data_IF_833215518075
#
_entry.id   IF_833215518075
#
_cell.length_a   1.000
_cell.length_b   1.000
_cell.length_c   1.000
_cell.angle_alpha   90.00
_cell.angle_beta   90.00
_cell.angle_gamma   90.00
#
_symmetry.space_group_name_H-M   'P 1'
#
loop_
_entity.id
_entity.type
_entity.pdbx_description
1 polymer ?
#
# COMPACT_ATOMS: atom_id res chain seq x y z
N UNK A 1 48.82 -14.92 1.72
CA UNK A 1 47.55 -15.15 1.90
C UNK A 1 46.64 -14.57 2.04
N UNK A 2 46.78 -13.44 1.45
CA UNK A 2 45.71 -11.90 0.97
C UNK A 2 46.06 -11.45 -0.06
N UNK A 3 46.91 -11.38 -1.31
CA UNK A 3 47.17 -10.97 -2.20
C UNK A 3 46.53 -11.45 -3.84
N UNK A 4 45.66 -12.23 -3.29
CA UNK A 4 45.23 -12.98 -5.09
C UNK A 4 43.58 -12.40 -5.32
N UNK A 5 42.79 -11.47 -4.58
CA UNK A 5 41.40 -11.06 -4.78
C UNK A 5 41.52 -9.99 -5.62
N UNK A 6 42.66 -9.89 -6.71
CA UNK A 6 41.99 -8.35 -7.61
C UNK A 6 42.65 -8.85 -9.20
N UNK A 7 41.65 -8.64 -9.71
CA UNK A 7 41.66 -9.26 -11.20
C UNK A 7 40.59 -10.40 -11.64
N UNK A 8 39.97 -10.91 -11.33
CA UNK A 8 38.34 -10.98 -12.15
C UNK A 8 37.99 -9.54 -11.96
N UNK A 9 38.37 -8.38 -12.90
CA UNK A 9 36.82 -7.14 -13.23
C UNK A 9 35.95 -8.17 -13.54
N UNK A 10 35.17 -7.83 -13.40
CA UNK A 10 33.48 -8.25 -13.78
C UNK A 10 33.87 -7.49 -14.86
N UNK A 11 34.34 -8.05 -16.35
CA UNK A 11 33.88 -7.47 -17.80
C UNK A 11 32.89 -7.03 -18.02
N UNK A 12 32.87 -5.28 -18.10
CA UNK A 12 31.51 -4.59 -18.58
C UNK A 12 31.71 -5.39 -19.50
N UNK A 13 30.60 -6.18 -19.87
CA UNK A 13 30.13 -6.47 -20.84
C UNK A 13 29.90 -4.86 -21.95
N UNK A 14 29.90 -5.38 -23.36
CA UNK A 14 29.53 -3.87 -24.07
C UNK A 14 28.64 -3.32 -23.78
N UNK A 15 28.75 -2.15 -24.22
CA UNK A 15 27.51 -1.59 -23.82
C UNK A 15 26.50 -1.45 -24.93
N UNK A 16 25.49 -2.47 -24.24
CA UNK A 16 23.90 -2.70 -25.07
C UNK A 16 23.59 -1.11 -24.68
N UNK A 17 23.67 -0.38 -26.02
CA UNK A 17 23.26 0.50 -26.82
C UNK A 17 21.67 0.48 -26.87
N UNK A 18 20.87 -0.13 -25.68
CA UNK A 18 19.16 0.21 -25.35
C UNK A 18 19.09 1.63 -24.52
N UNK A 19 18.52 2.38 -24.91
CA UNK A 19 18.06 3.26 -24.10
C UNK A 19 17.64 2.96 -22.65
N UNK A 20 17.60 3.61 -21.87
CA UNK A 20 17.32 3.48 -20.45
C UNK A 20 16.26 3.42 -20.47
N UNK A 21 15.47 2.45 -19.35
CA UNK A 21 13.98 2.56 -19.24
C UNK A 21 13.45 3.83 -18.59
N UNK A 22 12.22 4.79 -18.56
CA UNK A 22 11.95 5.96 -18.70
C UNK A 22 10.82 5.90 -17.68
N UNK A 23 10.95 6.37 -16.53
CA UNK A 23 10.40 6.01 -15.31
C UNK A 23 9.90 7.42 -14.87
N UNK A 24 8.56 7.76 -14.10
CA UNK A 24 8.45 8.78 -13.04
C UNK A 24 8.51 8.08 -11.97
N UNK A 25 8.52 8.88 -10.68
CA UNK A 25 8.68 9.07 -9.60
C UNK A 25 7.45 10.17 -8.94
N UNK A 26 6.38 9.79 -8.23
CA UNK A 26 5.66 10.70 -7.77
C UNK A 26 5.84 10.72 -6.37
N UNK A 27 6.51 12.01 -5.61
CA UNK A 27 6.88 11.84 -4.25
C UNK A 27 5.29 12.39 -3.42
N UNK A 28 4.72 11.81 -2.40
CA UNK A 28 3.92 11.97 -1.69
C UNK A 28 4.17 12.76 0.11
N UNK A 29 5.75 12.77 0.09
CA UNK A 29 6.48 13.30 1.15
C UNK A 29 6.57 11.93 2.27
N UNK A 30 6.20 12.16 3.14
CA UNK A 30 6.82 10.99 4.40
C UNK A 30 8.21 10.89 4.78
N UNK A 31 8.48 9.71 5.64
CA UNK A 31 9.66 9.89 6.55
C UNK A 31 10.88 9.66 5.33
N UNK A 32 10.63 8.64 4.22
CA UNK A 32 11.47 9.14 3.31
C UNK A 32 12.35 10.29 2.78
N UNK A 33 11.57 11.46 2.98
CA UNK A 33 11.78 12.62 2.79
C UNK A 33 11.97 13.55 3.66
N UNK A 34 11.45 13.09 5.05
CA UNK A 34 11.47 14.21 6.49
C UNK A 34 13.48 14.02 7.25
N UNK A 35 13.40 15.53 7.71
CA UNK A 35 14.25 15.82 7.83
C UNK A 35 14.71 15.77 9.75
N UNK A 36 15.21 15.53 10.43
CA UNK A 36 15.77 15.68 11.69
C UNK A 36 16.83 16.72 11.99
N UNK A 37 17.06 17.36 13.44
CA UNK A 37 18.02 17.90 13.58
C UNK A 37 18.99 17.58 13.50
N UNK A 38 19.63 16.14 13.97
CA UNK A 38 20.64 15.40 14.09
C UNK A 38 20.81 14.10 13.59
N UNK A 39 21.98 13.58 13.44
CA UNK A 39 21.82 11.86 12.66
C UNK A 39 21.59 11.17 13.94
N UNK A 40 21.03 11.37 15.23
CA UNK A 40 20.41 10.08 15.70
C UNK A 40 19.34 10.07 16.03
N UNK A 41 18.94 11.49 15.42
CA UNK A 41 17.21 11.64 15.72
C UNK A 41 16.17 10.41 14.47
N UNK A 42 15.11 9.98 15.52
CA UNK A 42 14.52 8.41 14.55
C UNK A 42 13.07 8.86 14.90
N UNK A 43 12.83 10.01 15.95
CA UNK A 43 11.10 10.34 16.49
C UNK A 43 11.00 12.14 16.18
N UNK A 44 11.55 13.07 16.09
CA UNK A 44 11.33 14.20 16.18
C UNK A 44 11.25 14.65 14.39
N UNK A 45 12.23 14.10 13.45
CA UNK A 45 11.65 14.46 12.12
C UNK A 45 10.19 14.91 12.00
N UNK A 46 9.19 13.91 11.55
CA UNK A 46 8.11 14.49 11.54
C UNK A 46 7.70 16.43 12.53
N UNK A 47 8.01 16.33 13.48
CA UNK A 47 7.72 17.75 14.21
C UNK A 47 8.38 19.07 13.54
N UNK A 48 10.01 18.80 13.95
CA UNK A 48 10.92 19.47 14.06
C UNK A 48 11.44 19.73 12.71
N UNK A 49 11.35 18.94 12.17
CA UNK A 49 11.85 18.84 10.87
C UNK A 49 12.25 20.02 9.62
N UNK A 50 13.02 19.80 8.38
CA UNK A 50 12.38 20.26 7.46
C UNK A 50 12.21 18.54 6.19
N UNK A 51 11.86 18.66 4.87
CA UNK A 51 11.25 17.15 4.54
C UNK A 51 12.23 18.22 2.78
N UNK A 52 12.96 16.79 2.19
CA UNK A 52 13.61 16.97 0.62
C UNK A 52 12.30 17.05 0.22
N UNK A 53 12.44 17.60 -1.34
CA UNK A 53 11.81 17.42 -2.68
C UNK A 53 12.30 15.92 -3.19
N UNK A 54 11.82 15.90 -4.39
CA UNK A 54 12.04 14.42 -4.65
C UNK A 54 13.68 14.43 -5.47
N UNK A 55 13.76 15.69 -6.29
CA UNK A 55 14.70 16.15 -6.94
C UNK A 55 15.94 15.75 -5.54
N UNK A 56 16.00 16.68 -4.42
CA UNK A 56 16.78 16.24 -3.34
C UNK A 56 17.09 15.31 -2.90
N UNK A 57 16.16 13.88 -2.98
CA UNK A 57 16.29 12.79 -2.47
C UNK A 57 17.27 12.53 -3.62
N UNK A 58 16.86 12.26 -4.67
CA UNK A 58 17.48 11.88 -6.41
C UNK A 58 19.28 12.05 -6.05
N UNK A 59 19.27 13.41 -5.96
CA UNK A 59 20.63 13.63 -5.79
C UNK A 59 21.62 13.08 -4.36
N UNK A 60 20.92 12.70 -3.87
CA UNK A 60 21.88 11.33 -2.87
C UNK A 60 21.45 10.03 -3.31
N UNK A 61 21.45 9.72 -4.36
CA UNK A 61 21.54 8.38 -4.89
C UNK A 61 21.79 8.75 -6.22
N UNK A 62 22.64 9.23 -6.55
CA UNK A 62 23.38 9.32 -8.43
C UNK A 62 23.37 8.16 -9.06
N UNK A 63 23.62 7.26 -8.42
CA UNK A 63 23.11 5.57 -8.94
C UNK A 63 21.95 5.39 -9.93
N UNK A 64 20.85 6.23 -9.36
CA UNK A 64 19.70 5.78 -9.88
C UNK A 64 19.65 6.12 -11.68
N UNK A 65 20.48 7.63 -12.05
CA UNK A 65 20.61 7.49 -13.06
C UNK A 65 21.54 6.56 -14.26
N UNK A 66 22.14 5.46 -13.77
CA UNK A 66 22.88 4.40 -14.61
C UNK A 66 21.80 3.29 -14.38
N UNK A 67 20.03 3.51 -14.16
CA UNK A 67 19.40 2.66 -13.95
C UNK A 67 18.27 3.13 -14.71
N UNK A 68 17.51 4.11 -14.42
CA UNK A 68 16.62 4.92 -15.11
C UNK A 68 16.87 6.34 -15.93
N UNK A 69 16.00 6.57 -17.13
CA UNK A 69 15.62 8.30 -17.24
C UNK A 69 14.58 8.63 -16.36
N UNK A 70 14.61 9.54 -15.22
CA UNK A 70 13.73 10.07 -14.46
C UNK A 70 12.84 10.90 -14.51
N UNK A 71 11.54 11.32 -14.33
CA UNK A 71 11.11 12.41 -14.57
C UNK A 71 10.46 11.79 -12.99
N UNK A 72 10.33 13.33 -12.16
CA UNK A 72 9.94 13.31 -10.92
C UNK A 72 9.37 14.56 -10.68
N UNK A 73 7.86 14.23 -9.87
CA UNK A 73 7.03 15.08 -9.57
C UNK A 73 6.60 14.86 -7.61
N UNK A 74 6.79 16.24 -7.09
CA UNK A 74 6.18 15.81 -5.97
C UNK A 74 4.69 16.54 -5.65
N UNK A 75 3.99 16.01 -5.69
CA UNK A 75 2.35 16.05 -5.84
C UNK A 75 1.65 16.43 -4.35
N UNK A 76 1.89 15.40 -3.47
CA UNK A 76 1.89 16.15 -2.08
C UNK A 76 2.63 15.87 -1.27
N UNK A 77 2.73 16.85 -0.18
CA UNK A 77 4.22 16.74 1.04
C UNK A 77 3.54 16.84 2.35
N UNK A 78 2.76 15.20 2.39
CA UNK A 78 2.12 15.75 3.95
C UNK A 78 2.79 14.55 4.62
N UNK A 79 2.85 14.22 5.93
CA UNK A 79 2.85 12.87 6.35
C UNK A 79 1.84 11.82 5.93
N UNK A 80 1.51 10.58 6.01
CA UNK A 80 0.66 9.65 5.44
C UNK A 80 -0.19 9.41 6.29
N UNK A 81 -0.50 10.08 7.72
CA UNK A 81 -1.27 10.25 8.59
C UNK A 81 -2.82 10.90 7.89
N UNK A 82 -1.90 11.72 7.38
CA UNK A 82 -2.94 13.24 7.16
C UNK A 82 -3.72 12.66 5.24
N UNK A 83 -2.87 11.46 4.71
CA UNK A 83 -3.73 10.80 3.65
C UNK A 83 -4.35 10.02 3.47
N UNK A 84 -5.85 10.21 2.86
CA UNK A 84 -6.95 9.64 3.04
C UNK A 84 -7.62 9.67 1.74
N UNK A 85 -8.82 9.66 1.37
CA UNK A 85 -9.72 9.25 0.26
C UNK A 85 -9.41 10.22 -0.80
N UNK A 86 -9.30 11.88 -0.39
CA UNK A 86 -9.27 12.91 -1.88
C UNK A 86 -7.23 12.33 -1.97
N UNK A 87 -6.68 12.12 -1.24
CA UNK A 87 -5.41 12.17 -2.09
C UNK A 87 -4.94 11.12 -2.55
N UNK A 88 -6.00 9.92 -2.07
CA UNK A 88 -5.87 8.32 -2.99
C UNK A 88 -6.34 8.55 -4.09
N UNK A 89 -7.81 9.45 -4.55
CA UNK A 89 -8.30 9.89 -5.86
C UNK A 89 -7.39 10.38 -7.00
N UNK A 90 -6.83 12.00 -5.75
CA UNK A 90 -5.68 12.60 -6.55
C UNK A 90 -4.59 11.62 -7.12
N UNK A 91 -4.20 10.87 -6.38
CA UNK A 91 -2.85 9.50 -6.45
C UNK A 91 -3.14 8.93 -7.63
N UNK A 92 -3.89 8.37 -7.79
CA UNK A 92 -4.40 7.22 -8.46
C UNK A 92 -4.85 7.86 -9.87
N UNK A 93 -5.66 9.05 -10.29
CA UNK A 93 -6.24 9.62 -11.20
C UNK A 93 -4.44 10.04 -12.00
N UNK A 94 -3.95 10.91 -11.34
CA UNK A 94 -2.71 10.86 -11.75
C UNK A 94 -1.79 9.74 -12.31
N UNK A 95 -1.52 8.76 -11.84
CA UNK A 95 -0.85 7.59 -12.12
C UNK A 95 -1.14 7.15 -13.51
N UNK A 96 -2.60 6.82 -13.30
CA UNK A 96 -3.54 6.78 -14.95
C UNK A 96 -3.03 7.86 -15.78
N UNK A 97 -3.35 8.93 -15.53
CA UNK A 97 -3.14 9.91 -16.75
C UNK A 97 -1.48 9.64 -17.18
N UNK A 98 -0.86 10.08 -16.31
CA UNK A 98 0.95 9.81 -16.72
C UNK A 98 1.01 8.35 -17.72
N UNK A 99 0.56 7.03 -17.20
CA UNK A 99 0.42 5.99 -17.99
C UNK A 99 0.08 6.16 -18.98
N UNK A 100 -1.20 6.54 -19.22
CA UNK A 100 -1.83 7.37 -20.66
C UNK A 100 -1.44 8.01 -21.71
N UNK A 101 -0.61 9.41 -21.16
CA UNK A 101 0.01 10.18 -21.62
C UNK A 101 0.96 9.62 -22.22
N UNK A 102 2.06 8.85 -21.41
CA UNK A 102 2.87 8.22 -22.16
C UNK A 102 3.18 6.96 -22.26
N UNK A 103 2.65 6.08 -23.55
CA UNK A 103 2.91 4.79 -23.77
C UNK A 103 4.33 4.36 -23.71
N UNK A 104 5.65 5.34 -23.54
CA UNK A 104 6.73 4.65 -23.76
C UNK A 104 7.39 4.68 -22.24
N UNK A 105 6.87 4.68 -21.31
CA UNK A 105 7.16 4.67 -20.04
C UNK A 105 7.00 3.11 -19.36
N UNK A 106 7.76 2.78 -18.53
CA UNK A 106 8.45 1.89 -18.59
C UNK A 106 7.35 1.62 -17.14
N UNK A 107 7.66 2.36 -15.75
CA UNK A 107 6.97 2.36 -14.38
C UNK A 107 6.72 3.54 -13.77
N UNK A 108 5.94 3.68 -12.81
CA UNK A 108 5.91 4.82 -11.71
C UNK A 108 6.28 4.00 -10.32
N UNK A 109 6.91 5.20 -9.90
CA UNK A 109 7.66 4.85 -8.36
C UNK A 109 6.90 6.02 -7.77
N UNK A 110 6.27 5.90 -6.30
CA UNK A 110 5.52 6.59 -5.31
C UNK A 110 6.58 6.51 -4.33
N UNK A 111 6.83 7.50 -3.58
CA UNK A 111 7.87 7.78 -2.00
C UNK A 111 6.48 8.48 -1.71
N UNK A 112 6.06 7.56 -0.03
CA UNK A 112 5.08 7.48 1.25
C UNK A 112 5.53 7.68 2.59
N UNK A 113 5.31 7.88 3.50
CA UNK A 113 5.08 7.66 4.58
C UNK A 113 4.19 6.82 4.80
N UNK A 114 5.35 5.51 6.01
CA UNK A 114 5.03 4.29 6.47
C UNK A 114 4.16 3.61 7.05
N UNK A 115 3.65 5.17 7.26
CA UNK A 115 2.12 5.08 8.84
C UNK A 115 0.92 4.33 7.97
N UNK A 116 0.26 4.67 6.78
CA UNK A 116 -0.57 3.97 5.92
C UNK A 116 -0.46 3.77 4.56
N UNK A 117 1.09 3.22 4.23
CA UNK A 117 1.86 3.03 3.13
C UNK A 117 0.73 1.56 2.91
N UNK A 118 0.44 0.38 3.32
CA UNK A 118 -0.26 -0.54 2.77
C UNK A 118 -1.94 -0.05 2.62
N UNK A 119 -2.29 1.05 2.96
CA UNK A 119 -4.14 1.27 2.39
C UNK A 119 -3.60 2.05 1.37
N UNK A 120 -2.71 2.96 0.92
CA UNK A 120 -2.62 3.36 -0.06
C UNK A 120 -1.71 2.66 -1.46
N UNK A 121 -1.37 1.80 -1.15
CA UNK A 121 -1.09 0.34 -2.26
C UNK A 121 -1.66 -0.37 -2.22
N UNK A 122 -2.87 -0.87 -1.23
CA UNK A 122 -4.11 -1.26 -1.60
C UNK A 122 -4.72 -0.61 -2.31
N UNK A 123 -5.48 0.81 -1.98
CA UNK A 123 -6.01 1.30 -3.26
C UNK A 123 -5.53 1.44 -4.41
N UNK A 124 -4.29 2.06 -4.70
CA UNK A 124 -4.10 1.94 -6.34
C UNK A 124 -3.87 0.97 -6.77
N UNK A 125 -3.61 -0.62 -6.22
CA UNK A 125 -3.77 -2.00 -6.85
C UNK A 125 -5.49 -2.04 -6.89
N UNK A 126 -6.41 -1.65 -6.58
CA UNK A 126 -7.71 -1.45 -7.05
C UNK A 126 -7.93 -0.71 -8.16
N UNK A 127 -7.48 0.22 -8.33
CA UNK A 127 -7.91 1.44 -9.36
C UNK A 127 -7.10 1.92 -10.32
N UNK A 128 -5.63 1.38 -10.50
CA UNK A 128 -4.86 1.71 -11.19
C UNK A 128 -5.33 0.53 -12.80
N UNK A 129 -5.50 1.83 -13.93
CA UNK A 129 -5.64 0.52 -14.82
C UNK A 129 -4.49 0.56 -16.10
N UNK A 130 -3.62 -0.03 -15.58
CA UNK A 130 -2.25 -0.19 -16.67
C UNK A 130 -1.38 -1.29 -15.94
N UNK A 131 -1.49 -2.27 -16.94
CA UNK A 131 -0.10 -3.54 -16.35
C UNK A 131 1.44 -3.27 -16.16
N UNK A 132 1.92 -2.07 -16.16
CA UNK A 132 2.89 -1.53 -16.09
C UNK A 132 3.54 -1.25 -14.26
N UNK A 133 4.18 -1.30 -14.04
CA UNK A 133 4.83 -1.41 -12.62
C UNK A 133 4.76 -0.48 -11.73
N UNK A 134 3.61 -0.19 -10.85
CA UNK A 134 3.69 0.74 -9.61
C UNK A 134 4.41 0.38 -8.68
N UNK A 135 5.16 1.01 -8.34
CA UNK A 135 5.95 0.88 -6.97
C UNK A 135 5.97 1.62 -5.84
N UNK A 136 6.04 1.48 -4.91
CA UNK A 136 5.57 2.54 -3.61
C UNK A 136 6.52 2.02 -2.76
N UNK A 137 7.35 2.55 -1.97
CA UNK A 137 7.86 3.02 -1.08
C UNK A 137 8.07 4.09 -0.22
N UNK A 138 8.94 3.71 1.33
CA UNK A 138 8.68 4.41 2.72
C UNK A 138 10.27 4.47 3.31
N UNK A 139 10.26 4.60 4.43
CA UNK A 139 11.51 4.50 4.88
C UNK A 139 11.01 4.71 6.36
N UNK A 140 12.05 3.80 7.31
CA UNK A 140 11.66 3.89 8.71
C UNK A 140 12.16 4.96 9.73
N UNK A 141 13.63 5.27 9.15
CA UNK A 141 14.38 6.15 9.83
C UNK A 141 14.87 7.34 8.16
N UNK A 142 14.55 8.45 8.88
CA UNK A 142 14.91 9.88 7.96
C UNK A 142 16.31 9.53 7.60
N UNK A 143 15.97 10.76 6.24
CA UNK A 143 17.83 10.41 5.55
C UNK A 143 18.64 11.07 6.04
N UNK A 144 18.46 11.73 6.94
CA UNK A 144 19.44 12.41 8.00
C UNK A 144 19.94 10.97 9.20
N UNK A 145 18.94 10.05 9.38
CA UNK A 145 19.49 9.56 10.59
C UNK A 145 20.78 8.30 9.87
N UNK A 146 21.26 8.24 11.20
CA UNK A 146 22.64 6.69 10.63
C UNK A 146 21.71 5.81 10.57
N UNK A 147 22.48 5.02 9.84
CA UNK A 147 21.87 3.67 8.74
C UNK A 147 20.45 3.79 8.19
N UNK A 148 20.16 5.20 7.70
CA UNK A 148 18.87 5.52 7.26
C UNK A 148 18.51 4.40 5.86
N UNK A 149 17.78 3.88 5.79
CA UNK A 149 16.64 2.93 4.95
C UNK A 149 16.41 3.93 3.88
N UNK A 150 16.30 5.25 3.67
CA UNK A 150 16.00 5.58 2.66
C UNK A 150 16.26 5.56 0.86
N UNK A 151 17.60 5.69 1.27
CA UNK A 151 18.73 5.75 -0.16
C UNK A 151 18.54 4.28 -0.72
N UNK A 152 18.53 3.77 0.36
CA UNK A 152 17.93 2.25 -0.42
C UNK A 152 16.87 1.59 -1.17
N UNK A 153 15.89 2.28 -0.22
CA UNK A 153 14.33 1.66 -0.74
C UNK A 153 13.86 2.31 -1.86
N UNK A 154 14.58 3.71 -1.89
CA UNK A 154 14.42 4.49 -3.27
C UNK A 154 15.09 3.80 -4.57
N UNK A 155 16.31 3.67 -4.54
CA UNK A 155 17.08 3.33 -5.15
C UNK A 155 16.58 1.76 -5.64
N UNK A 156 15.98 1.00 -4.96
CA UNK A 156 15.33 -0.04 -5.32
C UNK A 156 13.70 0.18 -5.96
N UNK A 157 13.20 1.20 -5.05
CA UNK A 157 11.74 1.22 -6.10
C UNK A 157 12.33 1.89 -7.55
N UNK A 158 12.93 2.09 -7.86
CA UNK A 158 13.64 2.44 -9.37
C UNK A 158 13.66 1.75 -10.06
N UNK A 159 14.70 0.46 -9.44
CA UNK A 159 15.00 -0.19 -10.09
C UNK A 159 13.49 -1.38 -10.37
N UNK A 160 12.82 -1.49 -9.32
CA UNK A 160 11.85 -2.04 -9.70
C UNK A 160 10.87 -2.16 -10.47
N UNK A 161 10.65 -0.43 -10.72
CA UNK A 161 9.75 0.71 -11.83
C UNK A 161 10.12 0.39 -12.64
N UNK A 162 11.18 0.24 -13.21
CA UNK A 162 12.32 0.47 -14.32
C UNK A 162 12.59 -1.34 -15.33
N UNK A 163 12.04 -2.35 -14.46
CA UNK A 163 12.06 -3.81 -14.41
C UNK A 163 10.71 -4.12 -15.07
N UNK A 164 11.07 -4.89 -16.36
CA UNK A 164 10.35 -5.22 -16.99
C UNK A 164 9.47 -6.63 -16.36
N UNK A 165 10.19 -7.32 -15.59
CA UNK A 165 9.54 -8.44 -14.81
C UNK A 165 8.62 -7.97 -13.51
N UNK A 166 8.82 -7.01 -13.26
CA UNK A 166 7.52 -6.24 -12.54
C UNK A 166 6.48 -5.95 -12.92
N UNK A 167 6.40 -6.35 -14.28
CA UNK A 167 4.95 -5.78 -14.67
C UNK A 167 3.85 -7.10 -14.41
N UNK A 168 2.54 -6.86 -14.90
CA UNK A 168 1.67 -7.85 -14.36
C UNK A 168 1.17 -8.21 -12.62
N UNK A 169 2.64 -7.85 -12.22
CA UNK A 169 2.19 -8.23 -10.93
C UNK A 169 1.08 -7.48 -10.07
N UNK A 170 0.66 -5.96 -10.36
CA UNK A 170 -0.31 -5.42 -9.75
C UNK A 170 0.59 -4.30 -8.81
N UNK A 171 0.25 -3.19 -8.13
CA UNK A 171 1.12 -2.65 -7.08
C UNK A 171 1.71 -3.46 -5.88
N UNK A 172 2.94 -2.60 -6.36
CA UNK A 172 4.08 -3.53 -5.37
C UNK A 172 4.20 -2.40 -4.65
N UNK A 173 5.04 -3.14 -3.25
CA UNK A 173 5.71 -2.28 -2.43
C UNK A 173 7.16 -2.61 -1.88
N UNK A 174 8.14 -1.99 -1.53
CA UNK A 174 9.23 -2.20 -1.08
C UNK A 174 10.07 -1.64 -0.36
N UNK A 175 10.51 -2.46 0.21
CA UNK A 175 11.38 -1.43 1.68
C UNK A 175 12.05 -2.77 2.13
N UNK A 176 13.38 -2.45 3.08
CA UNK A 176 14.57 -3.73 3.25
C UNK A 176 14.29 -4.85 2.07
N UNK A 177 14.80 -4.57 1.12
CA UNK A 177 14.91 -5.15 -0.07
C UNK A 177 13.50 -6.03 -0.59
N UNK A 178 12.90 -6.30 0.36
CA UNK A 178 11.47 -6.85 0.07
C UNK A 178 11.11 -6.67 -1.10
N UNK A 179 10.40 -7.71 -1.68
CA UNK A 179 9.07 -6.55 -2.78
C UNK A 179 7.87 -7.51 -2.21
N UNK A 180 6.78 -6.73 -2.08
CA UNK A 180 5.40 -7.30 -1.60
C UNK A 180 4.31 -6.94 -2.31
N UNK A 181 3.33 -7.66 -2.70
CA UNK A 181 1.97 -7.84 -2.87
C UNK A 181 1.59 -6.65 -2.13
N UNK A 182 0.61 -5.19 -2.63
CA UNK A 182 0.42 -4.39 -2.05
C UNK A 182 -0.70 -4.71 -1.05
N UNK A 183 -1.92 -6.22 -1.83
CA UNK A 183 -2.37 -6.68 -1.23
C UNK A 183 -2.70 -7.14 0.06
N UNK A 184 -1.13 -7.81 0.32
CA UNK A 184 -1.06 -8.82 1.50
C UNK A 184 0.19 -8.19 2.12
N UNK A 185 1.02 -6.68 2.12
CA UNK A 185 1.67 -6.36 2.94
C UNK A 185 0.94 -5.24 4.28
N UNK A 186 1.43 -5.72 5.37
CA UNK A 186 0.84 -4.92 6.54
C UNK A 186 2.39 -4.42 7.23
N UNK A 187 2.80 -3.10 7.63
CA UNK A 187 3.20 -2.54 8.57
C UNK A 187 2.96 -3.48 10.36
N UNK A 188 4.41 -4.63 10.64
CA UNK A 188 4.41 -5.13 11.30
C UNK A 188 5.03 -4.30 13.30
N UNK A 189 5.74 -3.82 12.71
CA UNK A 189 6.55 -3.13 13.79
C UNK A 189 6.35 -1.36 13.85
N UNK A 190 6.42 -1.06 14.73
CA UNK A 190 6.26 0.59 14.57
C UNK A 190 8.01 1.19 14.59
N UNK A 191 8.85 0.61 14.51
CA UNK A 191 10.35 1.16 14.53
C UNK A 191 11.18 0.42 13.73
N UNK A 192 11.29 -0.98 13.68
CA UNK A 192 12.24 -1.78 12.95
C UNK A 192 12.19 -1.60 11.33
N UNK A 193 12.99 -1.41 10.82
CA UNK A 193 13.33 -1.42 9.22
C UNK A 193 12.60 -2.50 8.72
N UNK A 194 12.74 -3.49 8.81
CA UNK A 194 12.17 -5.05 8.77
C UNK A 194 10.60 -5.40 8.93
N UNK A 195 10.07 -4.10 8.68
CA UNK A 195 8.59 -3.43 9.93
C UNK A 195 7.53 -4.29 8.59
N UNK A 196 7.49 -3.97 7.47
CA UNK A 196 6.54 -4.68 6.18
C UNK A 196 6.86 -5.78 6.07
N UNK A 197 5.77 -6.70 5.93
CA UNK A 197 6.04 -7.96 5.57
C UNK A 197 4.36 -8.22 5.07
N UNK A 198 4.56 -9.51 4.61
CA UNK A 198 3.40 -10.13 3.62
C UNK A 198 2.09 -10.80 4.30
N UNK A 199 1.67 -10.71 5.95
CA UNK A 199 1.35 -12.18 6.52
C UNK A 199 1.73 -13.13 6.29
N UNK A 200 0.74 -13.98 6.05
CA UNK A 200 1.34 -15.88 6.19
C UNK A 200 1.83 -15.96 4.74
N UNK A 201 1.37 -14.95 3.49
CA UNK A 201 1.37 -15.21 2.26
C UNK A 201 2.82 -14.74 1.55
N UNK A 202 4.06 -14.75 2.39
CA UNK A 202 5.35 -14.29 2.05
C UNK A 202 5.02 -13.18 1.00
N UNK A 203 6.25 -12.81 0.73
CA UNK A 203 7.04 -11.54 -0.33
C UNK A 203 7.15 -12.39 -1.28
N UNK A 204 6.89 -11.32 -2.67
CA UNK A 204 6.89 -11.90 -4.15
C UNK A 204 8.54 -11.96 -4.63
N UNK A 205 9.33 -11.70 -4.17
CA UNK A 205 10.70 -11.15 -4.21
C UNK A 205 11.29 -10.30 -3.82
N UNK A 206 12.82 -9.81 -4.26
CA UNK A 206 14.11 -9.36 -3.81
C UNK A 206 14.36 -8.17 -4.62
N UNK A 207 15.12 -7.17 -4.39
CA UNK A 207 15.55 -6.31 -5.22
C UNK A 207 17.20 -6.46 -4.34
N UNK A 208 17.75 -6.90 -4.71
CA UNK A 208 19.66 -7.33 -4.30
C UNK A 208 20.67 -6.52 -4.25
N UNK A 209 21.62 -6.57 -3.80
CA UNK A 209 23.33 -6.03 -4.19
C UNK A 209 23.54 -6.66 -5.17
N UNK A 210 22.99 -7.16 -6.25
CA UNK A 210 23.38 -7.59 -7.47
C UNK A 210 22.46 -6.56 -8.63
N UNK A 211 21.94 -5.81 -7.96
CA UNK A 211 21.21 -5.23 -9.09
C UNK A 211 19.88 -5.45 -9.57
N UNK A 212 19.98 -6.75 -9.37
CA UNK A 212 18.39 -7.55 -9.66
C UNK A 212 17.69 -7.27 -8.67
N UNK A 213 15.98 -7.55 -9.47
CA UNK A 213 14.95 -7.61 -9.31
C UNK A 213 14.30 -8.91 -9.85
N UNK A 214 14.02 -9.86 -8.91
CA UNK A 214 14.14 -11.24 -8.86
C UNK A 214 12.73 -11.66 -7.71
N UNK A 215 11.98 -11.84 -9.05
CA UNK A 215 10.32 -12.28 -8.50
C UNK A 215 10.39 -13.85 -8.18
N UNK A 216 9.77 -14.65 -7.34
CA UNK A 216 9.60 -15.81 -7.39
C UNK A 216 7.84 -16.12 -6.69
N UNK A 217 7.48 -15.81 -6.78
CA UNK A 217 5.83 -15.41 -6.66
C UNK A 217 4.92 -14.32 -7.09
N UNK A 218 3.78 -15.03 -7.46
CA UNK A 218 2.78 -13.87 -8.03
C UNK A 218 1.38 -13.54 -7.19
N UNK A 219 0.67 -12.72 -7.59
CA UNK A 219 -0.70 -12.77 -6.50
C UNK A 219 -1.46 -13.21 -7.46
N UNK A 220 -2.52 -13.69 -6.67
CA UNK A 220 -3.89 -14.71 -7.38
C UNK A 220 -4.71 -14.01 -7.32
N UNK A 221 -5.11 -12.84 -6.18
CA UNK A 221 -6.37 -12.23 -6.69
C UNK A 221 -6.22 -11.22 -7.51
N UNK A 222 -7.62 -10.44 -8.09
CA UNK A 222 -7.43 -9.35 -9.23
C UNK A 222 -6.94 -8.57 -9.25
N UNK A 223 -6.33 -7.70 -9.87
CA UNK A 223 -6.00 -6.42 -9.77
C UNK A 223 -5.64 -5.55 -11.11
N UNK A 224 -5.44 -4.51 -10.59
CA UNK A 224 -5.18 -3.01 -11.63
C UNK A 224 -6.18 -3.01 -13.16
N UNK A 225 -5.76 -3.83 -14.06
CA UNK A 225 -6.85 -3.91 -15.03
C UNK A 225 -8.25 -4.95 -14.84
N UNK A 226 -7.54 -5.99 -13.94
CA UNK A 226 -8.65 -6.38 -14.17
C UNK A 226 -9.78 -6.42 -13.00
N UNK A 227 -9.80 -5.14 -12.12
CA UNK A 227 -10.95 -4.82 -11.43
C UNK A 227 -12.14 -4.12 -12.37
N UNK A 228 -12.73 -3.69 -11.70
CA UNK A 228 -14.03 -2.95 -12.15
C UNK A 228 -13.66 -1.03 -11.68
N UNK A 229 -12.98 -0.92 -10.78
CA UNK A 229 -13.07 0.10 -10.20
C UNK A 229 -12.08 1.29 -11.11
N UNK A 230 -12.58 2.14 -11.67
CA UNK A 230 -12.42 3.20 -12.09
C UNK A 230 -12.65 4.16 -11.54
N UNK A 231 -11.34 5.00 -11.24
CA UNK A 231 -11.71 6.52 -10.79
C UNK A 231 -11.59 7.92 -11.28
N UNK A 232 -11.73 7.80 -12.45
CA UNK A 232 -11.78 8.41 -13.29
C UNK A 232 -12.73 9.63 -13.30
N UNK A 233 -12.61 10.78 -12.56
CA UNK A 233 -13.28 12.13 -12.45
C UNK A 233 -14.25 11.89 -11.22
N UNK A 234 -13.76 10.93 -10.21
CA UNK A 234 -14.45 10.20 -9.14
C UNK A 234 -13.82 11.53 -8.40
N UNK A 235 -14.86 12.08 -7.37
CA UNK A 235 -14.47 13.49 -6.71
C UNK A 235 -14.39 13.41 -5.07
N UNK A 236 -15.36 11.65 -4.90
CA UNK A 236 -15.37 11.50 -3.20
C UNK A 236 -15.52 9.64 -3.20
N UNK A 237 -15.28 9.18 -2.05
CA UNK A 237 -15.69 7.82 -2.04
C UNK A 237 -16.79 7.52 -0.70
N UNK A 238 -17.73 6.81 -0.71
CA UNK A 238 -18.67 6.56 0.23
C UNK A 238 -17.35 6.21 1.76
N UNK A 239 -18.69 6.83 2.53
CA UNK A 239 -18.01 7.00 4.05
C UNK A 239 -17.76 5.82 4.62
N UNK A 240 -16.73 5.10 4.71
CA UNK A 240 -16.53 3.82 5.63
C UNK A 240 -15.93 4.02 6.95
N UNK A 241 -16.21 3.75 8.45
CA UNK A 241 -15.41 3.80 9.21
C UNK A 241 -15.63 2.26 10.06
N UNK A 242 -14.02 2.36 10.56
CA UNK A 242 -13.51 0.83 11.26
C UNK A 242 -13.85 0.81 12.68
N UNK A 243 -14.78 -0.33 13.59
CA UNK A 243 -14.95 0.06 15.19
C UNK A 243 -14.22 -1.36 15.37
N UNK A 244 -13.02 -1.00 16.62
CA UNK A 244 -12.43 -2.40 16.73
C UNK A 244 -13.51 -3.13 18.27
N UNK A 245 -13.48 -4.26 18.07
CA UNK A 245 -13.98 -4.78 19.36
C UNK A 245 -12.57 -5.25 20.42
N UNK A 246 -13.04 -5.07 21.71
CA UNK A 246 -12.06 -5.34 22.60
C UNK A 246 -13.12 -5.86 23.80
N UNK A 247 -12.17 -6.11 25.39
CA UNK A 247 -13.23 -7.00 26.62
C UNK A 247 -13.82 -5.90 26.86
N UNK A 248 -15.33 -6.15 26.77
CA UNK A 248 -16.46 -5.18 27.09
C UNK A 248 -16.59 -4.76 26.25
N UNK A 249 -16.62 -4.58 25.21
CA UNK A 249 -16.91 -3.39 23.86
C UNK A 249 -18.43 -3.81 23.82
N UNK A 250 -19.17 -2.67 23.67
CA UNK A 250 -20.50 -2.65 23.75
C UNK A 250 -20.95 -1.78 22.83
N UNK A 251 -22.32 -1.56 22.39
CA UNK A 251 -23.13 -0.73 21.95
C UNK A 251 -22.70 0.29 21.29
N UNK A 252 -21.74 1.15 21.94
CA UNK A 252 -21.89 2.55 21.65
C UNK A 252 -21.24 3.00 20.73
N UNK A 253 -20.07 2.38 20.21
CA UNK A 253 -19.24 2.76 19.17
C UNK A 253 -19.72 2.61 17.62
N UNK A 254 -20.80 1.48 17.60
CA UNK A 254 -21.35 1.21 16.33
C UNK A 254 -22.76 1.52 16.41
N UNK A 255 -23.38 2.15 17.36
CA UNK A 255 -24.60 3.13 17.60
C UNK A 255 -23.93 4.89 16.99
N UNK A 256 -23.09 4.87 17.52
CA UNK A 256 -22.36 6.40 17.21
C UNK A 256 -22.06 6.24 15.70
N UNK A 257 -21.35 5.24 15.39
CA UNK A 257 -21.36 4.81 13.60
C UNK A 257 -22.21 4.92 12.87
N UNK A 258 -23.34 4.37 13.37
CA UNK A 258 -24.53 4.08 12.65
C UNK A 258 -25.44 5.81 12.60
N UNK A 259 -25.26 6.36 13.72
CA UNK A 259 -26.30 7.70 13.97
C UNK A 259 -25.61 8.93 12.65
N UNK A 260 -24.71 8.26 12.78
CA UNK A 260 -23.66 9.60 12.03
C UNK A 260 -23.41 9.80 10.74
N UNK A 261 -24.27 8.48 9.83
CA UNK A 261 -24.89 8.82 8.70
C UNK A 261 -23.44 7.94 7.58
N UNK A 262 -23.06 6.75 8.65
CA UNK A 262 -21.90 6.44 7.58
C UNK A 262 -22.63 5.48 6.58
N UNK A 263 -21.94 5.36 5.42
CA UNK A 263 -22.35 4.25 4.19
C UNK A 263 -21.99 2.87 4.14
N UNK A 264 -20.93 2.67 5.00
CA UNK A 264 -20.77 0.98 5.74
C UNK A 264 -19.81 1.25 6.35
N UNK A 265 -19.96 0.01 7.27
CA UNK A 265 -18.71 -0.04 8.41
C UNK A 265 -17.97 -1.56 8.49
N UNK A 266 -16.74 -1.41 8.93
CA UNK A 266 -16.13 -2.82 9.07
C UNK A 266 -15.99 -2.86 10.72
N UNK A 267 -15.90 -3.93 11.61
CA UNK A 267 -16.13 -4.22 12.89
C UNK A 267 -14.63 -4.99 12.53
N UNK A 268 -13.74 -5.25 13.31
CA UNK A 268 -12.71 -5.72 13.93
C UNK A 268 -12.82 -6.38 14.87
N UNK A 269 -12.94 -7.65 14.49
CA UNK A 269 -13.09 -9.20 15.93
C UNK A 269 -11.93 -9.49 16.66
N UNK A 270 -12.27 -10.57 16.58
CA UNK A 270 -11.51 -11.70 18.00
C UNK A 270 -11.24 -12.92 16.71
N UNK A 271 -10.44 -13.45 16.89
CA UNK A 271 -10.32 -15.38 16.02
C UNK A 271 -10.32 -14.71 14.74
N UNK A 272 -11.42 -15.96 14.73
CA UNK A 272 -12.43 -15.79 12.97
C UNK A 272 -13.50 -14.63 13.20
N UNK A 273 -13.30 -13.55 13.67
CA UNK A 273 -14.54 -12.50 13.45
C UNK A 273 -15.67 -12.64 14.28
N UNK A 274 -15.29 -13.22 15.45
CA UNK A 274 -16.21 -13.48 17.03
C UNK A 274 -16.36 -11.92 17.31
N UNK A 275 -17.20 -12.00 18.24
CA UNK A 275 -17.28 -10.10 18.91
C UNK A 275 -18.04 -10.31 19.95
N UNK A 276 -18.34 -9.50 21.12
CA UNK A 276 -19.08 -9.21 22.19
C UNK A 276 -20.28 -9.54 22.17
N UNK A 277 -21.57 -9.95 22.53
CA UNK A 277 -23.01 -10.29 22.02
C UNK A 277 -23.57 -8.50 21.92
N UNK A 278 -23.38 -7.93 23.27
CA UNK A 278 -23.76 -6.40 22.82
C UNK A 278 -23.40 -5.58 21.78
N UNK A 279 -22.23 -5.84 21.01
CA UNK A 279 -21.40 -4.98 19.99
C UNK A 279 -21.93 -5.93 18.77
N UNK A 280 -21.78 -7.18 18.53
CA UNK A 280 -22.34 -7.55 17.59
C UNK A 280 -23.94 -7.70 17.16
N UNK A 281 -24.93 -7.76 18.56
CA UNK A 281 -27.00 -7.31 18.34
C UNK A 281 -26.35 -5.76 17.62
N UNK A 282 -25.20 -4.69 18.17
CA UNK A 282 -25.69 -3.23 17.31
C UNK A 282 -25.12 -3.52 16.06
N UNK A 283 -24.10 -4.58 15.79
CA UNK A 283 -23.82 -3.92 13.91
C UNK A 283 -25.16 -4.97 13.21
N UNK A 284 -25.75 -5.94 13.86
CA UNK A 284 -26.69 -6.65 13.53
C UNK A 284 -27.80 -5.51 13.01
N UNK A 285 -28.11 -4.56 13.70
CA UNK A 285 -29.22 -3.22 13.88
C UNK A 285 -29.00 -2.05 12.76
N UNK A 286 -27.40 -2.40 13.00
CA UNK A 286 -27.00 -1.29 11.68
C UNK A 286 -27.10 -1.95 10.23
N UNK A 287 -26.78 -3.35 10.38
CA UNK A 287 -27.71 -4.02 8.93
C UNK A 287 -28.86 -3.55 8.88
N UNK A 288 -29.65 -4.25 9.75
CA UNK A 288 -31.65 -3.95 9.47
C UNK A 288 -31.39 -2.25 9.04
N UNK A 289 -31.28 -1.74 9.03
CA UNK A 289 -31.13 -0.49 8.70
C UNK A 289 -30.30 0.09 7.44
N UNK A 290 -30.07 -0.92 6.91
CA UNK A 290 -29.11 -1.01 5.37
C UNK A 290 -27.93 -0.24 5.43
N UNK A 291 -27.40 -0.19 6.67
CA UNK A 291 -25.74 -0.19 6.32
C UNK A 291 -24.98 -1.63 6.16
N UNK A 292 -24.17 -1.93 5.21
CA UNK A 292 -23.21 -2.53 4.95
C UNK A 292 -22.31 -2.85 5.61
N UNK A 293 -22.04 -4.03 6.88
CA UNK A 293 -21.16 -4.56 7.83
C UNK A 293 -20.32 -5.28 7.48
N UNK A 294 -18.96 -5.10 7.48
CA UNK A 294 -18.18 -6.05 6.93
C UNK A 294 -17.70 -6.36 8.72
N UNK A 295 -17.70 -7.97 8.54
CA UNK A 295 -16.51 -8.75 9.91
C UNK A 295 -15.14 -8.59 9.23
N UNK A 296 -14.50 -8.24 10.15
CA UNK A 296 -12.96 -8.26 9.85
C UNK A 296 -12.53 -9.01 10.90
N UNK A 297 -11.18 -9.13 11.69
CA UNK A 297 -10.70 -9.44 12.63
C UNK A 297 -9.09 -8.65 12.67
N UNK A 298 -9.06 -8.34 14.04
CA UNK A 298 -7.84 -8.18 15.09
C UNK A 298 -6.25 -8.64 14.85
N UNK A 299 -7.13 -9.60 14.83
CA UNK A 299 -5.62 -10.90 14.12
C UNK A 299 -4.46 -10.06 13.17
N UNK A 300 -3.67 -10.33 13.24
CA UNK A 300 -2.55 -9.88 12.21
C UNK A 300 -2.76 -10.81 10.80
N UNK A 301 -3.40 -12.32 11.07
CA UNK A 301 -3.40 -12.99 10.00
C UNK A 301 -4.74 -13.93 10.26
N UNK A 302 -4.80 -14.70 8.62
CA UNK A 302 -6.19 -15.64 9.17
C UNK A 302 -7.50 -15.18 8.09
N UNK A 303 -8.16 -15.97 8.06
CA UNK A 303 -9.59 -15.27 7.36
C UNK A 303 -10.64 -15.51 8.16
N UNK A 304 -11.59 -14.29 7.93
CA UNK A 304 -13.05 -14.01 8.69
C UNK A 304 -13.76 -15.38 7.60
N UNK A 305 -14.70 -15.83 8.45
CA UNK A 305 -15.00 -17.17 6.94
C UNK A 305 -16.25 -16.75 7.07
N UNK A 306 -17.49 -16.84 6.04
CA UNK A 306 -18.57 -16.83 6.38
C UNK A 306 -19.64 -17.95 6.92
N UNK A 307 -20.67 -17.80 7.86
CA UNK A 307 -21.27 -19.07 8.10
C UNK A 307 -22.64 -18.90 8.08
N UNK A 308 -23.47 -19.76 8.28
CA UNK A 308 -25.49 -19.00 7.79
C UNK A 308 -25.56 -18.62 8.55
N UNK A 309 -25.23 -18.40 9.80
CA UNK A 309 -25.71 -17.16 11.00
C UNK A 309 -25.31 -16.16 10.37
N UNK A 310 -23.93 -16.22 10.41
CA UNK A 310 -23.40 -14.59 9.65
C UNK A 310 -24.34 -13.98 8.19
N UNK A 311 -24.31 -14.94 7.83
CA UNK A 311 -25.46 -14.58 6.17
C UNK A 311 -26.76 -14.56 6.55
N UNK A 312 -27.40 -15.26 7.37
CA UNK A 312 -28.81 -14.77 8.20
C UNK A 312 -29.14 -13.15 8.44
N UNK A 313 -27.68 -13.16 9.39
CA UNK A 313 -27.54 -11.71 9.78
C UNK A 313 -27.32 -10.72 9.10
N UNK A 314 -27.46 -10.48 7.50
CA UNK A 314 -26.91 -10.06 6.20
C UNK A 314 -25.58 -9.41 6.26
N UNK A 315 -24.59 -10.18 7.01
CA UNK A 315 -23.23 -9.67 7.40
C UNK A 315 -22.53 -10.12 6.16
N UNK A 316 -21.22 -9.39 5.81
CA UNK A 316 -20.04 -9.29 4.90
C UNK A 316 -18.39 -9.86 5.54
N UNK A 317 -18.37 -10.65 4.85
CA UNK A 317 -16.61 -11.41 5.72
C UNK A 317 -15.63 -11.01 4.54
N UNK A 318 -14.48 -10.00 5.17
CA UNK A 318 -13.56 -9.84 4.18
C UNK A 318 -12.24 -10.60 4.28
N UNK A 319 -12.69 -12.36 4.06
CA UNK A 319 -11.36 -12.98 3.67
C UNK A 319 -9.85 -12.94 4.51
N UNK A 320 -9.30 -12.59 3.93
CA UNK A 320 -8.29 -12.16 4.83
C UNK A 320 -7.42 -10.86 5.10
N UNK A 321 -8.47 -9.97 4.61
CA UNK A 321 -8.31 -8.47 4.28
C UNK A 321 -7.69 -7.96 6.22
N UNK A 322 -7.02 -6.90 6.20
CA UNK A 322 -7.11 -6.29 7.75
C UNK A 322 -7.85 -5.38 7.63
N UNK A 323 -8.32 -4.83 8.60
CA UNK A 323 -9.48 -3.95 8.59
C UNK A 323 -9.28 -2.67 8.08
N UNK A 324 -8.64 -2.11 7.79
CA UNK A 324 -8.22 -1.16 6.74
C UNK A 324 -7.96 -1.05 5.38
N UNK A 325 -7.92 -2.17 5.10
CA UNK A 325 -7.74 -2.57 3.58
C UNK A 325 -8.89 -3.21 3.66
N UNK A 326 -9.80 -3.57 4.02
CA UNK A 326 -11.40 -4.23 3.99
C UNK A 326 -12.16 -2.66 3.85
N UNK A 327 -11.82 -1.75 5.01
CA UNK A 327 -12.17 -0.73 4.95
C UNK A 327 -12.30 -0.21 3.21
N UNK A 328 -11.47 0.03 2.60
CA UNK A 328 -10.94 0.79 1.02
C UNK A 328 -11.89 -0.22 0.61
N UNK A 329 -11.63 -1.57 0.09
CA UNK A 329 -12.43 -2.41 -0.41
C UNK A 329 -14.36 -2.39 -0.47
N UNK A 330 -14.38 -2.18 0.65
CA UNK A 330 -15.84 -1.95 1.16
C UNK A 330 -15.94 -0.04 0.29
N UNK A 331 -15.32 1.12 0.67
CA UNK A 331 -15.62 2.40 -0.20
C UNK A 331 -15.44 1.81 -1.71
N UNK A 332 -14.66 0.98 -2.12
CA UNK A 332 -14.89 0.72 -4.24
C UNK A 332 -16.09 0.23 -4.47
N UNK A 333 -16.31 -0.76 -3.50
CA UNK A 333 -17.57 -1.21 -3.81
C UNK A 333 -18.93 -1.20 -3.44
N UNK A 334 -19.31 0.02 -2.60
CA UNK A 334 -20.47 0.48 -2.68
C UNK A 334 -20.48 1.63 -3.45
N UNK A 335 -19.60 2.28 -3.75
CA UNK A 335 -19.34 3.07 -5.42
C UNK A 335 -19.15 2.54 -6.69
N UNK A 336 -19.72 0.91 -6.50
CA UNK A 336 -19.37 0.19 -8.23
C UNK A 336 -21.43 -0.96 -7.71
N UNK A 337 -21.25 -1.24 -6.69
CA UNK A 337 -22.35 -2.26 -6.46
C UNK A 337 -23.49 -1.12 -5.12
N UNK A 338 -25.01 -2.10 -5.38
CA UNK A 338 -26.12 -1.73 -4.43
C UNK A 338 -26.26 -2.63 -3.67
N UNK A 339 -25.82 -3.99 -4.05
CA UNK A 339 -26.59 -5.27 -3.46
C UNK A 339 -25.48 -5.79 -2.40
N UNK A 340 -25.87 -6.55 -1.54
CA UNK A 340 -24.96 -7.41 -0.40
C UNK A 340 -24.16 -8.39 -1.44
N UNK A 341 -24.71 -9.21 -1.71
CA UNK A 341 -24.32 -10.87 -2.83
C UNK A 341 -22.95 -10.37 -3.54
N UNK A 342 -23.51 -9.09 -4.39
CA UNK A 342 -22.28 -8.42 -5.07
C UNK A 342 -20.94 -8.00 -4.40
N UNK A 343 -21.30 -7.04 -3.49
CA UNK A 343 -19.93 -6.63 -2.61
C UNK A 343 -19.37 -7.77 -1.55
N UNK A 344 -20.01 -8.87 -1.22
CA UNK A 344 -19.45 -10.01 -0.74
C UNK A 344 -18.59 -11.03 -1.74
N UNK A 345 -18.99 -10.99 -2.79
CA UNK A 345 -18.54 -11.73 -4.38
C UNK A 345 -16.65 -11.02 -4.37
N UNK A 346 -17.06 -9.24 -4.44
CA UNK A 346 -15.83 -8.27 -4.50
C UNK A 346 -14.99 -8.77 -3.48
N UNK A 347 -15.29 -8.57 -2.08
CA UNK A 347 -14.23 -9.55 -0.80
C UNK A 347 -13.30 -10.69 -1.47
N UNK A 348 -14.59 -11.58 -2.33
CA UNK A 348 -13.79 -12.82 -2.16
C UNK A 348 -12.80 -12.88 -3.87
N UNK A 349 -12.60 -12.01 -4.70
CA UNK A 349 -12.20 -11.65 -5.89
C UNK A 349 -11.07 -10.80 -5.51
N UNK A 350 -10.97 -9.78 -4.84
CA UNK A 350 -10.10 -8.71 -4.69
C UNK A 350 -9.10 -8.64 -3.75
#
# INVERSE_FOLDING_TARGET
MLESIHSRAIQKGEPMTSPLPRINIVATGGSIAGLGPHRLDYILYPEVGGHLTIEESLARIPEAADIAEIQAEDIISVGSTAIGPPEWLSLAQRINDIFRNDPGLSGVAVTHGTATLEETAYFLHLTVKDSRPVVITGAMRPPTALGTDADINLIDAVRIAASPHAGGMGVLTVLNNEIHSARDVMKLNSFRVETFGPGELGFLGYADSDGQVVLYRAPTRKHTTATPFDVTGVESLPRVDVVYAYGGADALLIDAVRDNGSDGLVIAGFGGGTYPPKFVSAAARAVEDGIPVVLATRSPAGRVIITPRKEEQGFIVCDNLSPQKARILLMLALANASDRESVQQMFYEF
#
